data_IF_678040792597
#
_entry.id   IF_678040792597
#
_cell.length_a   1.000
_cell.length_b   1.000
_cell.length_c   1.000
_cell.angle_alpha   90.00
_cell.angle_beta   90.00
_cell.angle_gamma   90.00
#
_symmetry.space_group_name_H-M   'P 1'
#
loop_
_entity.id
_entity.type
_entity.pdbx_description
1 polymer ?
#
# COMPACT_ATOMS: atom_id res chain seq x y z
N UNK A 1 40.16 -22.38 -0.95
CA UNK A 1 40.48 -21.10 -0.34
C UNK A 1 40.61 -19.89 -1.30
N UNK A 2 39.40 -19.57 -2.54
CA UNK A 2 39.37 -18.38 -3.12
C UNK A 2 38.37 -18.21 -3.84
N UNK A 3 36.97 -18.67 -2.80
CA UNK A 3 35.28 -18.10 -2.70
C UNK A 3 35.42 -16.84 -2.00
N UNK A 4 36.86 -16.28 -1.30
CA UNK A 4 36.38 -14.96 -0.11
C UNK A 4 37.15 -13.80 -0.63
N UNK A 5 36.87 -13.12 -1.63
CA UNK A 5 37.40 -12.00 -2.48
C UNK A 5 36.72 -11.34 -3.44
N UNK A 6 35.63 -11.86 -3.43
CA UNK A 6 34.47 -11.20 -4.32
C UNK A 6 33.37 -9.97 -3.34
N UNK A 7 33.12 -10.46 -2.29
CA UNK A 7 32.87 -9.24 -1.35
C UNK A 7 33.98 -8.10 -1.08
N UNK A 8 33.71 -6.87 -1.02
CA UNK A 8 33.99 -5.78 -0.71
C UNK A 8 34.48 -5.13 -2.03
N UNK A 9 33.61 -5.12 -2.82
CA UNK A 9 33.66 -3.88 -3.89
C UNK A 9 32.05 -3.17 -4.27
N UNK A 10 31.49 -3.07 -3.57
CA UNK A 10 29.90 -2.37 -3.31
C UNK A 10 29.70 -1.64 -2.12
N UNK A 11 30.84 -1.51 -1.07
CA UNK A 11 30.33 -0.69 0.64
C UNK A 11 31.38 0.69 0.16
N UNK A 12 30.61 1.59 -0.42
CA UNK A 12 31.14 2.81 -0.70
C UNK A 12 30.32 4.00 -1.72
N UNK A 13 29.98 4.74 -0.70
CA UNK A 13 29.09 5.70 -1.40
C UNK A 13 27.99 5.77 -2.47
N UNK A 14 26.97 5.60 -2.29
CA UNK A 14 25.60 6.04 -2.28
C UNK A 14 24.49 5.92 -1.58
N UNK A 15 23.92 7.24 -0.76
CA UNK A 15 22.92 6.51 0.35
C UNK A 15 21.71 6.58 -0.66
N UNK A 16 20.92 5.67 0.27
CA UNK A 16 19.05 5.52 -0.06
C UNK A 16 18.89 5.67 -1.97
N UNK A 17 17.89 4.77 -2.05
CA UNK A 17 17.84 4.52 -3.29
C UNK A 17 18.08 3.43 -3.96
N UNK A 18 18.24 2.03 -3.77
CA UNK A 18 18.73 1.18 -5.02
C UNK A 18 18.49 -0.43 -5.02
N UNK A 19 17.59 -1.01 -4.06
CA UNK A 19 16.62 -2.10 -4.07
C UNK A 19 15.92 -2.60 -5.59
N UNK A 20 15.23 -1.17 -5.82
CA UNK A 20 13.78 -1.79 -6.98
C UNK A 20 14.32 -1.10 -7.93
N UNK A 21 15.83 -0.79 -8.17
CA UNK A 21 16.10 -0.53 -9.54
C UNK A 21 16.93 -1.90 -9.63
N UNK A 22 17.68 -2.66 -9.26
CA UNK A 22 18.55 -3.75 -9.14
C UNK A 22 17.23 -5.07 -9.48
N UNK A 23 15.80 -5.24 -8.98
CA UNK A 23 14.97 -5.99 -9.27
C UNK A 23 14.23 -5.50 -11.04
N UNK A 24 14.22 -4.34 -11.14
CA UNK A 24 14.18 -3.73 -12.58
C UNK A 24 14.67 -4.32 -13.58
N UNK A 25 15.95 -4.48 -13.53
CA UNK A 25 17.11 -4.46 -14.74
C UNK A 25 16.99 -6.42 -14.90
N UNK A 26 17.00 -7.02 -13.38
CA UNK A 26 16.78 -8.15 -13.71
C UNK A 26 15.44 -8.22 -14.04
N UNK A 27 14.42 -8.30 -13.83
CA UNK A 27 12.97 -8.52 -14.25
C UNK A 27 12.90 -8.00 -16.09
N UNK A 28 13.04 -7.09 -16.39
CA UNK A 28 13.75 -6.98 -18.03
C UNK A 28 14.26 -7.62 -18.74
N UNK A 29 15.25 -8.48 -18.27
CA UNK A 29 16.07 -9.20 -18.83
C UNK A 29 15.84 -10.75 -18.80
N UNK A 30 14.71 -11.11 -17.59
CA UNK A 30 13.85 -12.23 -17.75
C UNK A 30 12.59 -12.18 -18.66
N UNK A 31 12.05 -10.98 -18.33
CA UNK A 31 10.73 -11.33 -19.16
C UNK A 31 11.01 -10.87 -20.82
N UNK A 32 12.30 -10.35 -20.92
CA UNK A 32 12.29 -10.09 -22.77
C UNK A 32 12.54 -12.00 -23.18
N UNK A 33 12.73 -12.94 -22.58
CA UNK A 33 13.70 -14.10 -22.91
C UNK A 33 12.72 -14.89 -23.40
N UNK A 34 11.26 -14.66 -22.93
CA UNK A 34 10.48 -15.62 -23.90
C UNK A 34 9.03 -15.17 -24.78
N UNK A 35 9.77 -13.98 -24.81
CA UNK A 35 8.42 -13.97 -26.05
C UNK A 35 8.87 -13.98 -26.90
N UNK A 36 7.92 -15.16 -27.92
CA UNK A 36 7.50 -15.76 -29.37
C UNK A 36 7.23 -14.65 -30.10
N UNK A 37 8.02 -13.95 -30.59
CA UNK A 37 7.71 -12.33 -31.71
C UNK A 37 8.35 -13.08 -32.81
N UNK A 38 7.51 -13.56 -33.79
CA UNK A 38 7.69 -13.39 -34.97
C UNK A 38 9.06 -14.00 -35.76
N UNK A 39 9.40 -14.75 -36.60
CA UNK A 39 10.56 -14.72 -37.16
C UNK A 39 11.50 -14.04 -37.96
N UNK A 40 11.31 -12.90 -37.80
CA UNK A 40 12.75 -11.98 -38.26
C UNK A 40 13.23 -10.80 -37.42
N UNK A 41 14.19 -10.79 -37.10
CA UNK A 41 15.35 -9.14 -36.53
C UNK A 41 15.37 -9.02 -35.40
N UNK A 42 15.52 -10.14 -34.22
CA UNK A 42 16.56 -10.35 -33.44
C UNK A 42 17.55 -11.28 -33.40
N UNK A 43 19.01 -10.70 -33.82
CA UNK A 43 19.83 -11.43 -33.38
C UNK A 43 20.84 -10.89 -32.18
N UNK A 44 20.60 -11.76 -31.65
CA UNK A 44 21.77 -11.65 -30.16
C UNK A 44 23.61 -12.53 -30.51
N UNK A 45 24.34 -11.54 -30.82
CA UNK A 45 25.94 -12.54 -31.15
C UNK A 45 26.53 -11.96 -29.66
N UNK A 46 26.92 -13.25 -28.93
CA UNK A 46 28.08 -13.55 -27.91
C UNK A 46 29.13 -13.65 -28.32
N UNK A 47 30.08 -12.20 -28.17
CA UNK A 47 31.87 -12.53 -28.25
C UNK A 47 32.51 -13.23 -27.33
N UNK A 48 33.02 -14.21 -27.28
CA UNK A 48 34.06 -14.32 -26.34
C UNK A 48 35.03 -14.04 -26.89
N UNK A 49 36.15 -13.01 -26.24
CA UNK A 49 37.26 -12.51 -26.40
C UNK A 49 38.50 -12.73 -24.56
N UNK A 50 38.59 -13.56 -25.22
CA UNK A 50 39.86 -13.66 -23.68
C UNK A 50 40.67 -12.31 -24.18
N UNK A 51 40.91 -11.37 -22.74
CA UNK A 51 42.46 -10.44 -22.91
C UNK A 51 42.81 -10.18 -21.55
N UNK A 52 43.66 -10.39 -20.72
CA UNK A 52 44.44 -9.57 -19.73
C UNK A 52 44.72 -8.29 -19.69
N UNK A 53 44.42 -7.38 -19.18
CA UNK A 53 45.52 -6.97 -18.54
C UNK A 53 44.97 -5.97 -17.01
N UNK A 54 45.95 -5.95 -15.96
CA UNK A 54 45.86 -5.21 -14.84
C UNK A 54 46.50 -3.86 -15.11
N UNK A 55 45.29 -2.52 -14.49
CA UNK A 55 46.04 -1.51 -14.10
C UNK A 55 46.00 -1.12 -12.79
N UNK A 56 46.25 -0.47 -11.71
CA UNK A 56 46.34 -0.29 -10.13
C UNK A 56 46.00 1.15 -10.22
N UNK A 57 45.23 1.22 -9.11
CA UNK A 57 44.90 2.78 -8.73
C UNK A 57 45.81 3.68 -8.56
N UNK A 58 44.49 4.91 -8.39
CA UNK A 58 45.32 5.50 -6.61
C UNK A 58 44.14 6.25 -5.94
N UNK A 59 43.33 5.92 -4.66
CA UNK A 59 42.77 6.87 -4.37
C UNK A 59 43.10 8.25 -3.40
N UNK A 60 42.36 8.87 -3.86
CA UNK A 60 42.45 10.29 -3.47
C UNK A 60 41.10 10.88 -3.26
N UNK A 61 41.73 11.77 -1.82
CA UNK A 61 40.07 12.39 -1.02
C UNK A 61 39.94 13.35 -1.82
N UNK A 62 38.68 13.45 -1.92
CA UNK A 62 37.84 14.93 -1.69
C UNK A 62 36.35 14.86 -1.87
N UNK A 63 35.48 14.89 -0.86
CA UNK A 63 34.49 15.41 -0.99
C UNK A 63 33.80 16.63 -1.36
N UNK A 64 33.96 17.28 -2.71
CA UNK A 64 33.37 18.67 -2.70
C UNK A 64 32.05 17.87 -2.94
N UNK A 65 31.03 19.00 -2.32
CA UNK A 65 29.38 18.70 -2.38
C UNK A 65 28.89 18.94 -3.58
N UNK A 66 28.88 18.66 -5.14
CA UNK A 66 28.04 19.20 -5.99
C UNK A 66 28.06 18.31 -7.01
N UNK A 67 27.17 17.07 -7.13
CA UNK A 67 27.07 16.34 -8.02
C UNK A 67 25.63 15.41 -7.67
N UNK A 68 24.10 16.64 -7.78
CA UNK A 68 23.09 15.87 -8.34
C UNK A 68 22.83 16.10 -9.09
N UNK A 69 22.89 15.98 -10.70
CA UNK A 69 22.16 14.60 -10.93
C UNK A 69 22.70 14.54 -12.30
N UNK A 70 22.95 12.53 -12.68
CA UNK A 70 23.91 12.14 -13.66
C UNK A 70 22.65 11.72 -14.57
N UNK A 71 21.71 12.31 -14.36
CA UNK A 71 20.64 11.67 -15.63
C UNK A 71 19.86 12.81 -16.05
N UNK A 72 19.55 13.12 -17.44
CA UNK A 72 18.14 14.25 -17.23
C UNK A 72 17.03 13.24 -17.03
N UNK A 73 16.06 14.44 -16.87
CA UNK A 73 14.63 13.60 -16.22
C UNK A 73 14.05 13.02 -17.22
N UNK A 74 13.90 13.16 -18.57
CA UNK A 74 13.53 12.66 -19.78
C UNK A 74 13.93 11.56 -20.06
N UNK A 75 15.38 11.03 -19.35
CA UNK A 75 16.09 9.70 -19.95
C UNK A 75 15.71 8.84 -18.17
N UNK A 76 14.73 9.32 -17.13
CA UNK A 76 14.42 8.54 -16.21
C UNK A 76 13.40 8.20 -16.52
N UNK A 77 12.21 8.62 -17.67
CA UNK A 77 11.00 8.12 -18.10
C UNK A 77 10.67 7.02 -18.76
N UNK A 78 9.79 6.18 -18.59
CA UNK A 78 9.65 4.63 -19.60
C UNK A 78 9.67 5.08 -21.38
N UNK A 79 9.83 5.50 -22.03
CA UNK A 79 10.05 5.79 -23.79
C UNK A 79 11.46 5.32 -24.08
N UNK A 80 11.34 5.90 -25.48
CA UNK A 80 12.58 5.82 -26.28
C UNK A 80 13.98 6.23 -26.35
N UNK A 81 14.32 7.33 -25.38
CA UNK A 81 15.39 7.89 -25.07
C UNK A 81 15.75 7.23 -23.63
N UNK A 82 15.21 6.82 -22.44
CA UNK A 82 15.78 5.47 -22.00
C UNK A 82 16.14 4.75 -22.26
N UNK A 83 15.55 3.72 -23.21
CA UNK A 83 15.93 2.76 -23.70
C UNK A 83 17.17 2.79 -24.44
N UNK A 84 17.49 4.23 -25.12
CA UNK A 84 18.67 4.26 -25.89
C UNK A 84 19.85 4.61 -24.90
N UNK A 85 19.52 4.80 -24.11
CA UNK A 85 20.48 5.76 -22.95
C UNK A 85 20.90 4.04 -22.05
N UNK A 86 19.79 3.05 -21.74
CA UNK A 86 20.25 1.94 -21.21
C UNK A 86 20.91 0.99 -22.61
N UNK A 87 20.87 1.04 -24.10
CA UNK A 87 21.79 0.51 -24.65
C UNK A 87 23.22 1.12 -24.67
N UNK A 88 22.97 2.38 -24.26
CA UNK A 88 24.42 2.97 -24.68
C UNK A 88 25.23 2.94 -23.39
N UNK A 89 24.93 2.72 -22.48
CA UNK A 89 25.41 2.10 -21.21
C UNK A 89 25.59 0.63 -21.13
N UNK A 90 24.96 -0.16 -21.95
CA UNK A 90 25.10 -1.28 -21.99
C UNK A 90 26.42 -1.67 -23.49
N UNK A 91 26.50 -0.98 -24.13
CA UNK A 91 27.54 -0.82 -25.12
C UNK A 91 28.63 -0.04 -24.62
N UNK A 92 29.14 0.48 -23.29
CA UNK A 92 29.97 1.07 -22.72
C UNK A 92 30.36 0.08 -21.90
N UNK A 93 29.57 -1.25 -21.56
CA UNK A 93 29.99 -1.96 -20.56
C UNK A 93 30.54 -3.77 -21.77
N UNK A 94 30.14 -2.89 -22.74
CA UNK A 94 31.53 -4.48 -23.88
C UNK A 94 29.83 -5.47 -24.27
N UNK A 95 28.87 -4.99 -24.31
CA UNK A 95 27.47 -5.58 -24.44
C UNK A 95 26.81 -5.42 -25.61
N UNK A 96 26.76 -5.38 -26.91
CA UNK A 96 26.20 -4.66 -28.11
C UNK A 96 24.73 -5.51 -28.17
N UNK A 97 23.98 -4.64 -27.76
CA UNK A 97 22.07 -4.38 -28.28
C UNK A 97 22.30 -4.25 -29.63
N UNK A 98 21.66 -4.94 -30.63
CA UNK A 98 21.03 -4.00 -31.89
C UNK A 98 19.40 -3.87 -32.00
N UNK A 99 18.99 -2.68 -31.31
CA UNK A 99 17.69 -1.42 -31.37
C UNK A 99 17.51 -1.14 -32.99
N UNK A 100 16.16 -1.48 -33.07
CA UNK A 100 16.05 -0.24 -34.31
C UNK A 100 15.68 1.48 -33.67
N UNK A 101 17.37 1.67 -33.40
CA UNK A 101 17.17 3.21 -33.04
C UNK A 101 17.00 4.49 -33.91
N UNK A 102 16.36 3.84 -35.28
CA UNK A 102 16.39 4.83 -36.63
C UNK A 102 14.31 4.82 -36.85
N UNK A 103 13.62 3.62 -35.77
CA UNK A 103 12.57 3.70 -35.89
C UNK A 103 11.37 3.49 -34.75
N UNK A 104 11.05 5.41 -34.88
CA UNK A 104 10.67 5.88 -33.21
C UNK A 104 9.13 4.93 -33.06
N UNK A 105 8.66 4.28 -33.97
CA UNK A 105 7.51 3.29 -33.88
C UNK A 105 7.69 1.72 -33.36
N UNK A 106 9.17 1.21 -33.73
CA UNK A 106 8.97 0.00 -33.45
C UNK A 106 9.69 0.21 -31.67
N UNK A 107 10.11 1.29 -31.27
CA UNK A 107 10.98 1.76 -29.97
C UNK A 107 9.69 2.03 -29.33
N UNK A 108 8.71 2.55 -29.25
CA UNK A 108 7.07 3.21 -29.09
C UNK A 108 6.43 1.28 -28.52
N UNK A 109 7.00 0.69 -29.72
CA UNK A 109 6.60 -0.65 -28.91
C UNK A 109 7.15 -1.31 -28.00
N UNK A 110 8.69 -1.07 -27.99
CA UNK A 110 9.07 -1.96 -27.38
C UNK A 110 8.94 -1.31 -25.53
N UNK A 111 8.82 0.06 -25.89
CA UNK A 111 8.62 0.66 -24.37
C UNK A 111 7.44 0.77 -24.29
N UNK A 112 6.34 0.10 -24.99
CA UNK A 112 4.99 -0.07 -24.37
C UNK A 112 4.76 -1.63 -22.73
N UNK A 113 5.42 -2.44 -23.04
CA UNK A 113 5.57 -3.60 -22.04
C UNK A 113 6.38 -2.72 -20.70
N UNK A 114 6.74 -1.80 -20.63
CA UNK A 114 8.03 -1.05 -20.18
C UNK A 114 6.97 -0.17 -18.97
N UNK A 115 6.46 0.47 -19.78
CA UNK A 115 5.24 1.50 -19.41
C UNK A 115 4.06 0.48 -18.46
N UNK A 116 3.28 -0.69 -19.32
CA UNK A 116 2.73 -1.51 -18.55
C UNK A 116 2.67 -1.95 -17.32
N UNK A 117 4.45 -2.47 -17.21
CA UNK A 117 4.60 -3.05 -16.07
C UNK A 117 4.83 -1.62 -15.03
N UNK A 118 5.28 -0.86 -15.13
CA UNK A 118 5.53 0.74 -14.32
C UNK A 118 4.10 0.86 -13.82
N UNK A 119 3.27 0.95 -14.59
CA UNK A 119 1.32 1.12 -13.97
C UNK A 119 1.29 -0.14 -13.01
N UNK A 120 1.84 -1.47 -13.68
CA UNK A 120 1.01 -2.57 -13.06
C UNK A 120 1.56 -2.98 -11.54
N UNK A 121 3.08 -2.15 -11.24
CA UNK A 121 3.76 -1.75 -9.96
C UNK A 121 3.63 -0.97 -9.14
N UNK A 122 2.84 0.14 -9.53
CA UNK A 122 1.98 1.30 -8.67
C UNK A 122 3.06 2.52 -8.47
N UNK A 123 4.26 2.07 -9.20
CA UNK A 123 5.59 2.95 -9.09
C UNK A 123 5.43 3.95 -10.40
N UNK A 124 3.91 4.63 -10.14
CA UNK A 124 4.09 5.80 -11.13
C UNK A 124 5.36 7.23 -9.70
N UNK A 125 6.17 7.56 -10.44
CA UNK A 125 7.33 8.53 -10.06
C UNK A 125 6.66 9.72 -10.21
N UNK A 126 5.52 9.94 -11.08
CA UNK A 126 4.38 10.90 -11.24
C UNK A 126 4.14 11.38 -9.68
N UNK A 127 5.15 11.69 -8.53
CA UNK A 127 4.59 12.55 -7.57
C UNK A 127 3.47 14.07 -8.88
N UNK A 128 2.29 13.34 -8.70
CA UNK A 128 1.42 14.78 -9.07
C UNK A 128 2.40 16.04 -8.44
N UNK A 129 2.94 16.83 -8.65
CA UNK A 129 3.28 18.15 -8.41
C UNK A 129 1.88 18.78 -9.31
N UNK A 130 0.67 18.49 -8.60
CA UNK A 130 0.03 19.82 -8.58
C UNK A 130 0.25 20.60 -7.40
N UNK A 131 0.30 21.73 -7.63
CA UNK A 131 1.20 22.50 -6.73
C UNK A 131 0.23 22.89 -5.05
N UNK A 132 1.24 22.58 -4.41
CA UNK A 132 1.02 23.33 -2.99
C UNK A 132 0.62 24.77 -3.12
N UNK A 133 0.15 25.83 -2.90
CA UNK A 133 0.15 27.16 -2.85
C UNK A 133 1.11 27.81 -2.36
N UNK A 134 2.24 28.26 -3.94
CA UNK A 134 2.89 29.84 -3.58
C UNK A 134 3.78 29.56 -4.82
N UNK A 135 2.92 29.84 -5.94
CA UNK A 135 3.42 30.63 -6.67
C UNK A 135 2.57 30.74 -7.93
N UNK A 136 1.96 31.93 -7.88
CA UNK A 136 1.21 32.85 -8.80
C UNK A 136 2.14 32.85 -10.25
N UNK A 137 1.30 31.89 -11.51
CA UNK A 137 1.97 31.84 -12.52
C UNK A 137 0.31 31.58 -13.47
N UNK A 138 -0.29 32.35 -14.48
CA UNK A 138 -1.27 32.86 -15.07
C UNK A 138 -1.58 31.73 -15.73
N UNK A 139 -1.48 30.43 -15.84
CA UNK A 139 -1.79 29.61 -17.24
C UNK A 139 -2.81 28.47 -17.23
N UNK A 140 -3.20 28.37 -16.14
CA UNK A 140 -4.70 27.71 -15.73
C UNK A 140 -5.74 27.92 -16.28
N UNK A 141 -5.73 29.07 -16.70
CA UNK A 141 -7.21 29.99 -16.88
C UNK A 141 -8.31 29.70 -18.49
N UNK A 142 -8.05 28.64 -18.90
CA UNK A 142 -8.23 28.63 -20.37
C UNK A 142 -8.80 27.72 -20.80
N UNK A 143 -9.26 26.27 -20.17
CA UNK A 143 -9.77 25.42 -20.52
C UNK A 143 -11.59 25.60 -20.50
N UNK A 144 -11.29 26.37 -19.47
CA UNK A 144 -13.13 26.47 -19.35
C UNK A 144 -13.81 28.04 -19.52
N UNK A 145 -14.96 28.00 -20.22
CA UNK A 145 -15.80 29.66 -20.09
C UNK A 145 -16.37 30.14 -18.67
N UNK A 146 -16.00 31.58 -18.76
CA UNK A 146 -16.68 31.79 -17.19
C UNK A 146 -17.67 31.41 -16.63
N UNK A 147 -18.63 31.32 -17.62
CA UNK A 147 -19.86 30.92 -17.68
C UNK A 147 -20.24 29.65 -17.14
N UNK A 148 -19.58 28.86 -17.88
CA UNK A 148 -18.86 27.21 -17.72
C UNK A 148 -19.17 26.84 -16.14
N UNK A 149 -18.02 27.44 -15.47
CA UNK A 149 -17.68 27.40 -14.23
C UNK A 149 -18.76 27.86 -12.79
N UNK A 150 -19.98 28.21 -13.84
CA UNK A 150 -21.36 28.60 -13.15
C UNK A 150 -21.77 27.57 -12.79
N UNK A 151 -22.25 27.08 -11.41
CA UNK A 151 -23.12 25.63 -11.44
C UNK A 151 -24.24 25.88 -11.49
N UNK A 152 -25.14 25.45 -13.15
CA UNK A 152 -26.63 25.83 -13.68
C UNK A 152 -26.51 24.76 -14.39
N UNK A 153 -27.68 25.30 -16.20
CA UNK A 153 -27.48 24.79 -17.16
C UNK A 153 -26.23 24.46 -17.64
N UNK A 154 -25.69 25.51 -18.09
CA UNK A 154 -24.58 25.79 -18.69
C UNK A 154 -23.57 24.73 -18.09
N UNK A 155 -22.60 24.82 -17.05
CA UNK A 155 -22.09 23.81 -16.33
C UNK A 155 -22.83 22.32 -16.63
N UNK A 156 -23.75 22.21 -16.11
CA UNK A 156 -24.52 20.80 -16.64
C UNK A 156 -24.27 20.56 -18.36
N UNK A 157 -24.68 21.44 -19.26
CA UNK A 157 -24.35 20.97 -21.02
C UNK A 157 -22.99 20.60 -21.25
N UNK A 158 -22.35 21.56 -20.66
CA UNK A 158 -20.55 21.34 -20.72
C UNK A 158 -19.97 20.16 -20.24
N UNK A 159 -20.89 19.84 -18.88
CA UNK A 159 -20.15 17.93 -18.19
C UNK A 159 -20.75 16.89 -19.09
N UNK A 160 -22.39 17.25 -19.96
CA UNK A 160 -22.57 16.03 -20.69
C UNK A 160 -22.30 16.09 -22.13
N UNK A 161 -21.15 17.53 -22.33
CA UNK A 161 -20.45 17.30 -23.74
C UNK A 161 -19.21 16.83 -23.51
N UNK A 162 -18.69 17.22 -22.58
CA UNK A 162 -17.24 16.27 -21.88
C UNK A 162 -17.46 14.69 -21.99
N UNK A 163 -18.64 14.15 -21.47
CA UNK A 163 -19.03 12.65 -21.15
C UNK A 163 -19.03 12.31 -22.56
N UNK A 164 -20.06 13.37 -23.51
CA UNK A 164 -20.13 12.48 -24.67
C UNK A 164 -18.92 12.50 -25.75
N UNK A 165 -17.92 13.00 -25.25
CA UNK A 165 -16.71 13.31 -26.10
C UNK A 165 -16.06 11.43 -25.41
N UNK A 166 -16.27 11.41 -24.24
CA UNK A 166 -15.87 9.93 -23.46
C UNK A 166 -16.51 8.80 -24.38
N UNK A 167 -17.50 8.92 -25.26
CA UNK A 167 -18.47 7.94 -25.58
C UNK A 167 -20.10 7.72 -23.97
N UNK A 168 -19.76 8.11 -22.96
CA UNK A 168 -21.27 8.34 -22.17
C UNK A 168 -21.86 9.37 -22.93
N UNK A 169 -23.21 9.11 -23.40
CA UNK A 169 -24.23 10.26 -23.67
C UNK A 169 -25.64 10.60 -21.87
N UNK A 170 -25.58 11.80 -21.68
CA UNK A 170 -26.69 11.71 -20.43
C UNK A 170 -27.79 13.08 -21.08
N UNK A 171 -29.09 12.65 -21.31
CA UNK A 171 -30.06 13.03 -21.95
C UNK A 171 -30.56 14.28 -19.99
N UNK A 172 -30.45 15.60 -20.81
CA UNK A 172 -30.33 16.61 -19.78
C UNK A 172 -32.26 17.30 -20.26
N UNK A 173 -33.03 17.30 -18.85
CA UNK A 173 -34.15 17.92 -19.40
C UNK A 173 -33.69 19.42 -19.37
N UNK A 174 -33.25 19.57 -20.69
CA UNK A 174 -32.97 21.61 -21.29
C UNK A 174 -34.09 22.29 -21.46
N UNK A 175 -35.59 21.60 -21.27
CA UNK A 175 -36.91 22.49 -21.96
C UNK A 175 -37.47 22.61 -20.27
N UNK A 176 -36.62 21.90 -19.10
CA UNK A 176 -37.36 22.16 -17.81
C UNK A 176 -36.89 22.69 -16.67
N UNK A 177 -37.02 24.36 -16.83
CA UNK A 177 -35.92 24.81 -16.13
C UNK A 177 -35.72 24.42 -14.75
N UNK A 178 -36.54 23.75 -13.71
CA UNK A 178 -37.02 23.37 -12.33
C UNK A 178 -36.26 22.02 -12.28
N UNK A 179 -36.50 21.17 -13.16
CA UNK A 179 -35.63 20.15 -13.20
C UNK A 179 -33.82 20.16 -13.74
N UNK A 180 -33.72 21.58 -14.28
CA UNK A 180 -32.47 21.15 -13.94
C UNK A 180 -31.52 22.36 -12.90
N UNK A 181 -32.43 22.88 -12.51
CA UNK A 181 -31.82 23.89 -11.34
C UNK A 181 -32.16 22.67 -10.18
N UNK A 182 -32.71 21.60 -10.20
CA UNK A 182 -32.34 20.55 -9.09
C UNK A 182 -31.75 19.52 -9.44
N UNK A 183 -31.33 19.55 -10.63
CA UNK A 183 -29.98 18.74 -11.16
C UNK A 183 -28.64 19.58 -10.41
N UNK A 184 -28.68 20.74 -10.81
CA UNK A 184 -27.52 21.61 -10.41
C UNK A 184 -27.41 22.37 -8.87
N UNK A 185 -28.55 21.69 -8.09
CA UNK A 185 -28.44 22.38 -6.83
C UNK A 185 -27.41 21.62 -5.83
N UNK A 186 -26.89 20.33 -5.87
CA UNK A 186 -26.20 19.82 -5.09
C UNK A 186 -24.56 20.38 -5.90
N UNK A 187 -24.40 20.68 -7.00
CA UNK A 187 -23.32 20.91 -7.34
C UNK A 187 -23.17 22.49 -6.85
N UNK A 188 -23.97 23.11 -6.98
CA UNK A 188 -23.93 24.98 -6.53
C UNK A 188 -23.70 24.41 -5.17
N UNK A 189 -24.35 24.02 -3.93
CA UNK A 189 -23.90 23.89 -2.33
C UNK A 189 -22.24 23.53 -2.78
N UNK A 190 -21.80 22.23 -3.35
CA UNK A 190 -20.05 21.77 -3.41
C UNK A 190 -19.38 23.58 -3.80
N UNK A 191 -19.73 23.73 -4.78
CA UNK A 191 -19.15 24.97 -5.18
C UNK A 191 -19.47 26.27 -4.09
N UNK A 192 -20.29 26.80 -3.07
CA UNK A 192 -20.79 27.32 -2.37
C UNK A 192 -19.72 26.66 -1.19
N UNK A 193 -19.35 25.54 -0.80
CA UNK A 193 -19.06 25.26 0.03
C UNK A 193 -17.17 25.56 0.26
N UNK A 194 -17.20 26.23 -0.87
CA UNK A 194 -15.55 25.84 -1.47
C UNK A 194 -14.21 24.76 -2.24
N UNK A 195 -15.75 24.23 -2.76
CA UNK A 195 -14.98 23.04 -3.96
C UNK A 195 -14.71 23.94 -4.99
N UNK A 196 -13.58 23.58 -5.77
CA UNK A 196 -13.47 24.43 -7.21
C UNK A 196 -13.93 23.66 -8.48
N UNK A 197 -15.16 24.86 -9.11
CA UNK A 197 -15.76 24.70 -10.16
C UNK A 197 -15.13 23.75 -11.07
N UNK A 198 -13.83 23.64 -11.52
CA UNK A 198 -13.15 22.65 -12.34
C UNK A 198 -13.16 21.41 -11.66
N UNK A 199 -13.24 21.45 -10.52
CA UNK A 199 -12.59 19.91 -9.73
C UNK A 199 -14.17 19.58 -10.35
N UNK A 200 -15.27 20.10 -9.53
CA UNK A 200 -16.52 19.53 -9.62
C UNK A 200 -16.95 18.71 -10.78
N UNK A 201 -16.62 19.95 -12.22
CA UNK A 201 -16.85 18.98 -13.52
C UNK A 201 -15.67 17.98 -13.94
N UNK A 202 -14.57 17.78 -13.79
CA UNK A 202 -13.57 17.50 -14.19
C UNK A 202 -14.08 15.67 -13.22
N UNK A 203 -14.51 15.85 -11.45
CA UNK A 203 -15.41 14.49 -11.40
C UNK A 203 -16.26 14.13 -11.73
N UNK A 204 -17.76 14.71 -12.15
CA UNK A 204 -18.36 13.99 -12.64
C UNK A 204 -18.33 13.70 -13.90
N UNK A 205 -17.29 14.11 -15.04
CA UNK A 205 -17.12 13.69 -16.10
C UNK A 205 -15.57 12.78 -15.98
N UNK A 206 -15.03 12.76 -14.48
CA UNK A 206 -14.46 11.33 -14.43
C UNK A 206 -15.17 9.80 -14.34
N UNK A 207 -15.97 9.95 -13.41
CA UNK A 207 -17.02 9.34 -13.03
C UNK A 207 -18.59 9.51 -13.07
N UNK A 208 -19.24 9.04 -14.16
CA UNK A 208 -20.94 9.64 -14.52
C UNK A 208 -22.07 9.11 -13.54
N UNK A 209 -21.74 7.97 -12.72
CA UNK A 209 -22.42 7.33 -11.52
C UNK A 209 -22.57 9.45 -10.85
N UNK A 210 -21.80 9.58 -10.49
CA UNK A 210 -21.71 11.10 -9.42
C UNK A 210 -22.45 11.75 -9.94
N UNK A 211 -22.83 12.18 -11.55
CA UNK A 211 -23.49 12.98 -11.98
C UNK A 211 -24.94 12.49 -11.74
N UNK A 212 -24.97 11.02 -12.23
CA UNK A 212 -26.62 10.13 -11.81
C UNK A 212 -27.25 10.44 -10.32
N UNK A 213 -25.84 10.66 -9.08
CA UNK A 213 -26.58 10.20 -8.25
C UNK A 213 -26.85 11.29 -7.62
N UNK A 214 -26.30 12.99 -7.89
CA UNK A 214 -27.16 14.13 -7.81
C UNK A 214 -28.20 14.61 -8.57
N UNK A 215 -28.33 13.86 -9.63
CA UNK A 215 -29.54 14.06 -10.53
C UNK A 215 -30.79 13.13 -9.71
N UNK A 216 -30.16 12.22 -9.54
CA UNK A 216 -31.51 11.39 -8.62
C UNK A 216 -31.85 11.93 -7.39
N UNK A 217 -30.47 11.94 -6.70
CA UNK A 217 -30.53 12.12 -5.03
C UNK A 217 -29.49 12.93 -4.50
N UNK A 218 -29.70 14.25 -5.10
CA UNK A 218 -28.95 15.43 -4.80
C UNK A 218 -28.96 15.84 -3.51
N UNK A 219 -30.05 15.82 -2.38
CA UNK A 219 -29.89 16.37 -0.99
C UNK A 219 -29.01 15.05 -0.72
N UNK A 220 -29.19 14.14 -0.25
CA UNK A 220 -28.82 12.61 0.38
C UNK A 220 -27.50 12.62 -0.18
N UNK A 221 -27.01 12.81 -1.39
CA UNK A 221 -25.24 13.05 -1.95
C UNK A 221 -24.84 13.86 -1.34
N UNK A 222 -25.00 15.27 -1.32
CA UNK A 222 -24.61 16.11 -0.26
C UNK A 222 -24.87 15.92 1.26
N UNK A 223 -25.71 15.61 1.73
CA UNK A 223 -25.75 15.31 3.07
C UNK A 223 -24.68 14.17 3.71
N UNK A 224 -24.51 13.19 3.00
CA UNK A 224 -23.23 12.23 2.98
C UNK A 224 -21.96 13.16 2.68
N UNK A 225 -21.69 13.84 1.68
CA UNK A 225 -20.48 14.52 1.79
C UNK A 225 -19.91 15.55 3.28
N UNK A 226 -21.23 16.13 3.27
CA UNK A 226 -21.03 16.82 4.70
C UNK A 226 -21.01 16.05 5.51
N UNK A 227 -21.79 15.04 5.95
CA UNK A 227 -21.41 14.78 6.59
C UNK A 227 -19.98 13.91 7.05
N UNK A 228 -19.25 13.68 5.73
CA UNK A 228 -17.88 13.02 5.98
C UNK A 228 -16.90 14.09 6.07
N UNK A 229 -17.46 15.52 5.70
CA UNK A 229 -16.18 16.56 5.80
C UNK A 229 -16.51 17.11 7.03
N UNK A 230 -17.71 17.16 8.13
CA UNK A 230 -17.95 17.19 9.39
C UNK A 230 -16.77 16.55 10.44
N UNK A 231 -17.47 14.91 10.50
CA UNK A 231 -17.05 13.84 11.09
C UNK A 231 -15.63 13.51 10.78
N UNK A 232 -14.70 13.75 9.92
CA UNK A 232 -13.53 12.90 9.88
C UNK A 232 -12.67 14.36 9.50
N UNK A 233 -13.15 15.82 9.21
CA UNK A 233 -12.00 16.92 9.04
C UNK A 233 -11.71 16.67 7.69
N UNK A 234 -12.06 16.21 6.61
CA UNK A 234 -11.22 16.25 5.76
C UNK A 234 -11.75 17.27 4.61
N UNK A 235 -11.40 17.32 3.54
CA UNK A 235 -11.59 18.48 2.63
C UNK A 235 -12.96 17.93 1.74
N UNK A 236 -13.81 19.27 0.93
CA UNK A 236 -15.06 18.80 0.64
C UNK A 236 -14.80 17.64 -1.05
N UNK A 237 -13.19 18.29 -1.58
CA UNK A 237 -12.78 17.65 -2.31
C UNK A 237 -12.34 16.08 -2.45
N UNK A 238 -11.85 16.07 -1.00
CA UNK A 238 -11.28 14.07 -0.48
C UNK A 238 -12.93 13.55 -0.63
N UNK A 239 -14.10 14.31 0.35
CA UNK A 239 -15.21 13.72 0.46
C UNK A 239 -16.06 13.40 -0.43
N UNK A 240 -15.82 13.94 -1.84
CA UNK A 240 -16.67 14.12 -3.30
C UNK A 240 -15.50 12.73 -3.91
N UNK A 241 -14.20 12.58 -3.87
CA UNK A 241 -13.70 11.77 -4.46
C UNK A 241 -14.27 10.64 -3.69
N UNK A 242 -14.38 10.29 -2.13
CA UNK A 242 -14.76 8.88 -1.68
C UNK A 242 -16.10 8.38 -2.01
N UNK A 243 -17.05 9.83 -1.89
CA UNK A 243 -18.85 9.46 -2.34
C UNK A 243 -18.68 8.91 -3.86
N UNK A 244 -17.70 9.69 -4.94
CA UNK A 244 -17.29 9.28 -6.92
C UNK A 244 -16.99 7.81 -6.67
N UNK A 245 -16.27 7.39 -5.48
CA UNK A 245 -15.93 6.12 -5.72
C UNK A 245 -16.57 4.64 -5.46
N UNK A 246 -17.25 5.16 -4.32
CA UNK A 246 -18.44 4.50 -3.72
C UNK A 246 -19.54 4.67 -3.58
N UNK A 247 -20.58 5.37 -4.84
CA UNK A 247 -21.22 5.90 -4.98
C UNK A 247 -22.64 5.33 -4.82
N UNK A 248 -22.55 3.89 -5.65
CA UNK A 248 -23.92 3.30 -4.91
C UNK A 248 -23.75 2.91 -3.69
N UNK A 249 -23.13 2.18 -2.95
CA UNK A 249 -22.52 1.69 -1.89
C UNK A 249 -23.18 2.94 -0.92
N UNK A 250 -22.71 4.24 -0.89
CA UNK A 250 -22.90 5.11 -0.34
C UNK A 250 -24.14 5.57 0.04
N UNK A 251 -24.72 5.49 -1.32
CA UNK A 251 -26.50 6.23 -1.82
C UNK A 251 -27.21 4.78 -1.06
N UNK A 252 -26.41 3.70 -0.67
CA UNK A 252 -27.59 2.36 -0.12
C UNK A 252 -27.69 2.57 1.20
N UNK A 253 -27.03 4.10 1.85
CA UNK A 253 -26.48 4.08 3.09
C UNK A 253 -27.13 5.43 3.62
N UNK A 254 -27.90 5.66 4.56
CA UNK A 254 -28.35 6.82 5.42
C UNK A 254 -27.05 7.74 5.84
N UNK A 255 -27.54 9.12 6.15
CA UNK A 255 -26.30 9.75 6.54
C UNK A 255 -26.34 9.65 7.75
N UNK A 256 -27.21 9.42 8.52
CA UNK A 256 -27.69 8.70 10.40
C UNK A 256 -26.32 7.90 10.35
N UNK A 257 -26.85 6.81 9.46
CA UNK A 257 -26.40 5.32 9.73
C UNK A 257 -24.26 5.23 9.44
N UNK A 258 -24.10 6.03 8.23
CA UNK A 258 -23.29 6.83 8.35
C UNK A 258 -22.10 7.20 9.70
N UNK A 259 -22.99 8.05 10.32
CA UNK A 259 -22.81 8.71 11.69
C UNK A 259 -22.42 7.87 12.60
N UNK A 260 -23.29 6.95 12.65
CA UNK A 260 -23.36 5.89 13.51
C UNK A 260 -22.22 5.06 13.16
N UNK A 261 -21.65 4.72 12.18
CA UNK A 261 -20.19 3.61 11.74
C UNK A 261 -19.55 4.36 12.32
N UNK A 262 -19.22 5.88 12.22
CA UNK A 262 -18.13 6.66 12.10
C UNK A 262 -17.91 7.03 14.40
N UNK A 263 -19.10 6.91 14.82
CA UNK A 263 -19.32 6.81 16.39
C UNK A 263 -18.73 5.29 16.82
N UNK A 264 -18.80 4.48 16.05
CA UNK A 264 -18.04 3.04 16.76
C UNK A 264 -16.26 3.23 15.94
N UNK A 265 -16.20 4.08 15.27
CA UNK A 265 -14.74 4.32 15.41
C UNK A 265 -13.54 5.47 16.30
N UNK A 266 -14.69 6.23 16.71
CA UNK A 266 -14.62 7.18 18.01
C UNK A 266 -15.12 6.44 19.38
N UNK A 267 -15.81 5.36 19.28
CA UNK A 267 -15.53 4.23 20.76
C UNK A 267 -14.02 3.57 20.48
N UNK A 268 -13.51 3.17 19.82
CA UNK A 268 -12.89 2.40 19.80
C UNK A 268 -11.51 3.58 20.05
N UNK A 269 -11.58 4.70 20.61
CA UNK A 269 -10.28 5.52 20.70
C UNK A 269 -9.75 6.00 19.66
N UNK A 270 -10.54 6.62 18.44
CA UNK A 270 -10.10 7.60 17.61
C UNK A 270 -10.59 8.74 18.06
N UNK A 271 -9.91 9.68 17.84
CA UNK A 271 -10.69 11.00 17.81
C UNK A 271 -10.79 11.33 16.82
N UNK A 272 -11.99 12.00 16.93
CA UNK A 272 -12.85 13.00 15.68
C UNK A 272 -11.99 13.78 14.85
N UNK A 273 -12.38 14.13 13.51
CA UNK A 273 -11.45 15.06 12.84
C UNK A 273 -10.34 13.60 12.37
N UNK A 274 -9.38 14.76 11.94
CA UNK A 274 -8.53 14.22 11.22
C UNK A 274 -7.76 12.68 11.56
N UNK A 275 -7.58 12.15 12.43
CA UNK A 275 -6.99 10.69 13.14
C UNK A 275 -8.45 9.81 12.27
N UNK A 276 -9.38 9.83 12.51
CA UNK A 276 -10.59 9.47 12.15
C UNK A 276 -10.78 9.68 10.47
N UNK A 277 -10.53 10.54 9.76
CA UNK A 277 -10.48 10.98 8.08
C UNK A 277 -9.24 10.28 7.84
N UNK A 278 -7.94 9.96 8.52
CA UNK A 278 -7.12 9.09 7.57
C UNK A 278 -7.54 7.59 7.93
N UNK A 279 -8.32 6.89 9.29
CA UNK A 279 -8.52 5.81 8.89
C UNK A 279 -9.72 5.31 8.03
N UNK A 280 -10.72 6.73 7.69
CA UNK A 280 -12.01 6.45 6.73
C UNK A 280 -11.17 6.14 5.05
N UNK A 281 -10.30 7.17 5.28
CA UNK A 281 -9.36 6.94 3.79
C UNK A 281 -8.61 5.64 3.78
N UNK A 282 -7.91 5.18 4.88
CA UNK A 282 -7.30 3.79 4.80
C UNK A 282 -8.32 2.14 4.11
N UNK A 283 -9.78 2.61 4.90
CA UNK A 283 -10.88 1.90 4.12
C UNK A 283 -12.26 2.63 4.04
N UNK A 284 -12.82 2.76 2.93
CA UNK A 284 -14.15 3.66 2.92
C UNK A 284 -15.18 2.51 2.92
N UNK A 285 -14.74 1.27 3.37
CA UNK A 285 -15.95 0.21 3.33
C UNK A 285 -16.19 0.36 4.62
N UNK A 286 -15.63 0.93 5.81
CA UNK A 286 -16.44 1.04 7.09
C UNK A 286 -17.42 1.77 7.11
N UNK A 287 -17.73 2.34 6.63
CA UNK A 287 -18.90 3.41 6.18
C UNK A 287 -20.01 2.60 5.57
N UNK A 288 -19.84 1.40 5.24
CA UNK A 288 -20.74 1.18 4.28
C UNK A 288 -21.29 -0.93 4.40
N UNK A 289 -19.85 -1.19 4.54
CA UNK A 289 -20.16 -2.89 4.46
C UNK A 289 -20.22 -3.51 5.70
N UNK A 290 -20.59 -2.88 6.45
CA UNK A 290 -20.62 -4.11 7.73
C UNK A 290 -22.34 -2.96 8.53
N UNK A 291 -22.86 -3.65 9.65
CA UNK A 291 -23.65 -2.45 10.51
C UNK A 291 -23.19 -1.99 11.92
N UNK A 292 -23.54 -1.09 12.13
CA UNK A 292 -22.27 -0.37 13.59
C UNK A 292 -22.43 -1.15 14.68
N UNK A 293 -23.95 -1.91 14.47
CA UNK A 293 -23.71 -3.14 15.76
C UNK A 293 -23.30 -4.03 15.54
N UNK A 294 -22.87 -4.64 14.46
CA UNK A 294 -21.69 -5.93 14.56
C UNK A 294 -20.26 -4.84 14.32
N UNK A 295 -19.96 -3.96 14.09
CA UNK A 295 -18.45 -3.32 14.42
C UNK A 295 -18.02 -3.32 15.59
N UNK A 296 -19.42 -3.09 16.32
CA UNK A 296 -19.31 -2.93 18.05
C UNK A 296 -18.71 -3.71 18.98
N UNK A 297 -19.68 -5.08 18.25
CA UNK A 297 -19.40 -6.71 19.06
C UNK A 297 -17.93 -7.27 18.36
N UNK A 298 -17.59 -6.21 17.46
CA UNK A 298 -15.79 -6.93 17.00
C UNK A 298 -14.91 -6.10 18.00
N UNK A 299 -15.20 -4.46 18.17
CA UNK A 299 -14.43 -3.62 18.99
C UNK A 299 -14.79 -4.15 20.75
N UNK A 300 -15.65 -4.52 20.97
CA UNK A 300 -16.27 -5.45 22.11
C UNK A 300 -14.83 -6.55 22.44
N UNK A 301 -15.04 -7.58 21.54
CA UNK A 301 -14.18 -8.57 21.65
C UNK A 301 -12.84 -8.47 21.64
N UNK A 302 -12.43 -7.48 20.65
CA UNK A 302 -11.49 -7.20 20.42
C UNK A 302 -10.66 -6.19 22.10
N UNK A 303 -11.48 -5.83 23.05
CA UNK A 303 -11.30 -5.45 23.96
C UNK A 303 -11.15 -6.22 25.42
N UNK A 304 -11.60 -7.76 24.89
CA UNK A 304 -10.95 -8.88 25.66
C UNK A 304 -10.05 -9.26 25.92
N UNK A 305 -9.46 -8.36 25.15
CA UNK A 305 -7.67 -9.19 24.79
C UNK A 305 -6.99 -7.75 24.84
N UNK A 306 -7.07 -6.82 23.89
CA UNK A 306 -6.30 -5.86 23.78
C UNK A 306 -6.39 -4.50 24.85
N UNK A 307 -6.16 -3.79 25.34
CA UNK A 307 -6.24 -2.55 25.62
C UNK A 307 -6.23 -1.52 24.73
N UNK A 308 -7.22 -0.37 25.40
CA UNK A 308 -7.81 0.54 24.99
C UNK A 308 -6.43 1.70 23.41
N UNK A 309 -5.26 1.51 24.59
CA UNK A 309 -4.46 2.44 23.57
C UNK A 309 -4.30 1.13 22.04
N UNK A 310 -4.24 0.24 22.53
CA UNK A 310 -3.31 -0.59 21.52
C UNK A 310 -4.89 -1.22 20.48
N UNK A 311 -6.05 -1.05 21.07
CA UNK A 311 -6.81 -1.04 20.14
C UNK A 311 -7.24 0.13 18.73
N UNK A 312 -6.55 1.34 19.77
CA UNK A 312 -6.74 2.56 19.24
C UNK A 312 -5.61 2.57 18.13
N UNK A 313 -4.52 2.23 17.92
CA UNK A 313 -3.86 2.18 17.45
C UNK A 313 -4.23 1.45 16.31
N UNK A 314 -4.33 -0.39 16.46
CA UNK A 314 -5.11 -1.33 15.30
C UNK A 314 -6.07 -0.69 14.46
N UNK A 315 -7.36 -0.34 14.76
CA UNK A 315 -8.53 0.18 14.25
C UNK A 315 -7.83 1.35 13.28
N UNK A 316 -7.39 2.21 13.75
CA UNK A 316 -6.67 3.72 13.21
C UNK A 316 -5.77 3.17 11.84
N UNK A 317 -4.61 1.81 12.53
CA UNK A 317 -3.66 1.78 11.13
C UNK A 317 -4.58 0.48 10.33
N UNK A 318 -5.64 -0.52 10.39
CA UNK A 318 -6.30 -1.39 10.21
C UNK A 318 -7.53 -1.51 10.32
N UNK A 319 -8.23 0.05 9.50
CA UNK A 319 -9.89 0.01 9.96
C UNK A 319 -11.09 -1.06 9.31
N UNK A 320 -10.58 -1.93 8.82
CA UNK A 320 -11.13 -3.13 8.09
C UNK A 320 -11.25 -4.11 8.94
N UNK A 321 -10.35 -4.32 10.05
CA UNK A 321 -10.24 -5.09 11.20
C UNK A 321 -11.82 -5.28 12.16
N UNK A 322 -12.37 -4.09 11.90
CA UNK A 322 -14.23 -4.30 12.61
C UNK A 322 -15.21 -4.74 11.26
N UNK A 323 -14.83 -5.28 10.18
CA UNK A 323 -15.22 -5.82 9.10
C UNK A 323 -15.08 -6.83 9.29
N UNK A 324 -14.00 -8.01 9.97
CA UNK A 324 -13.95 -9.01 10.65
C UNK A 324 -14.92 -9.72 10.59
N UNK A 325 -15.17 -11.12 11.42
CA UNK A 325 -15.23 -11.70 11.76
C UNK A 325 -14.90 -12.00 13.39
N UNK A 326 -15.56 -12.03 14.48
CA UNK A 326 -14.67 -12.50 15.47
C UNK A 326 -14.00 -14.11 15.70
N UNK A 327 -15.15 -15.04 14.92
CA UNK A 327 -14.59 -16.20 15.14
C UNK A 327 -13.36 -16.37 14.07
N UNK A 328 -12.89 -15.35 13.18
CA UNK A 328 -11.68 -15.37 12.31
C UNK A 328 -10.71 -14.57 12.91
N UNK A 329 -10.67 -13.99 13.45
CA UNK A 329 -9.84 -12.99 14.20
C UNK A 329 -9.00 -13.60 15.85
N UNK A 330 -10.74 -14.58 16.58
CA UNK A 330 -9.97 -15.05 17.46
C UNK A 330 -8.70 -15.67 17.42
N UNK A 331 -8.57 -16.99 16.75
CA UNK A 331 -7.61 -18.00 16.22
C UNK A 331 -6.49 -17.16 15.95
N UNK A 332 -6.42 -15.93 14.71
CA UNK A 332 -5.05 -15.24 14.44
C UNK A 332 -4.38 -14.77 15.42
N UNK A 333 -5.17 -14.03 16.52
CA UNK A 333 -4.33 -13.46 17.42
C UNK A 333 -4.12 -14.29 18.70
N UNK A 334 -4.76 -14.73 19.16
CA UNK A 334 -4.16 -16.27 19.67
C UNK A 334 -2.95 -17.38 19.36
N UNK A 335 -3.36 -17.25 18.15
CA UNK A 335 -1.92 -18.17 17.55
C UNK A 335 -0.23 -17.01 17.72
N UNK A 336 -0.66 -15.74 17.38
CA UNK A 336 0.30 -14.78 17.38
C UNK A 336 0.79 -14.45 18.79
N UNK A 337 0.06 -14.52 19.93
CA UNK A 337 -0.12 -14.04 20.93
C UNK A 337 0.69 -15.25 22.04
N UNK A 338 0.52 -16.38 21.44
CA UNK A 338 0.64 -17.68 22.51
C UNK A 338 1.78 -18.65 21.92
N UNK A 339 1.26 -19.08 20.46
CA UNK A 339 2.03 -20.13 20.25
C UNK A 339 3.28 -19.11 19.64
N UNK A 340 3.54 -17.93 18.89
CA UNK A 340 4.62 -17.12 18.46
C UNK A 340 5.23 -16.36 19.71
N UNK A 341 4.33 -15.99 20.92
CA UNK A 341 5.14 -15.30 21.78
C UNK A 341 5.24 -14.04 21.43
N UNK A 342 4.22 -13.51 20.76
CA UNK A 342 5.02 -12.30 20.09
C UNK A 342 3.55 -11.23 21.02
N UNK A 343 4.25 -9.99 21.18
CA UNK A 343 3.53 -9.02 22.06
C UNK A 343 2.51 -8.52 21.69
N UNK A 344 1.30 -8.14 22.24
CA UNK A 344 0.45 -7.01 21.97
C UNK A 344 0.42 -6.09 21.18
N UNK A 345 1.73 -5.25 21.51
CA UNK A 345 1.93 -4.41 20.40
C UNK A 345 2.46 -4.05 19.35
N UNK A 346 3.24 -4.97 18.84
CA UNK A 346 3.14 -5.47 17.34
C UNK A 346 2.14 -5.57 16.63
N UNK A 347 1.28 -5.89 17.23
CA UNK A 347 -0.01 -6.40 16.36
C UNK A 347 -0.18 -4.87 16.05
N UNK A 348 -0.61 -3.92 16.57
CA UNK A 348 -0.70 -2.23 15.72
C UNK A 348 -0.03 -1.75 14.14
N UNK A 349 1.11 -2.55 14.27
CA UNK A 349 2.38 -2.20 13.25
C UNK A 349 1.79 -3.10 12.24
N UNK A 350 1.95 -4.46 12.27
CA UNK A 350 1.74 -5.30 11.34
C UNK A 350 0.18 -5.58 10.57
N UNK A 351 0.04 -5.10 9.41
CA UNK A 351 -1.58 -4.76 8.92
C UNK A 351 -2.13 -6.37 8.63
N UNK A 352 -1.03 -7.36 8.11
CA UNK A 352 -0.91 -8.25 7.14
C UNK A 352 -1.82 -9.30 8.15
N UNK A 353 -2.10 -9.26 9.20
CA UNK A 353 -2.43 -10.45 10.06
C UNK A 353 -3.99 -10.37 10.25
N UNK A 354 -4.36 -9.40 10.00
CA UNK A 354 -6.14 -9.41 9.53
C UNK A 354 -6.70 -9.83 8.37
N UNK A 355 -6.01 -9.74 7.03
CA UNK A 355 -6.39 -9.90 5.73
C UNK A 355 -5.81 -11.69 5.75
N UNK A 356 -4.91 -12.09 6.23
CA UNK A 356 -3.94 -13.16 6.39
C UNK A 356 -4.61 -14.39 6.73
N UNK A 357 -4.85 -15.41 5.77
CA UNK A 357 -5.52 -16.82 6.40
C UNK A 357 -4.52 -17.32 8.02
N UNK A 358 -5.11 -18.27 8.63
CA UNK A 358 -4.21 -18.27 9.87
C UNK A 358 -3.87 -19.01 9.55
N UNK A 359 -3.92 -20.09 8.09
CA UNK A 359 -3.05 -21.18 8.02
C UNK A 359 -1.62 -20.83 7.89
N UNK A 360 -1.58 -19.12 6.57
CA UNK A 360 -0.61 -18.86 6.49
C UNK A 360 0.45 -17.90 7.16
N UNK A 361 -0.22 -17.47 8.23
CA UNK A 361 0.29 -17.28 9.48
C UNK A 361 0.99 -18.16 9.81
N UNK A 362 0.54 -19.60 10.06
CA UNK A 362 1.14 -20.81 10.84
C UNK A 362 2.09 -21.29 10.11
N UNK A 363 2.09 -21.21 8.56
CA UNK A 363 3.19 -22.11 7.60
C UNK A 363 4.01 -21.09 7.77
N UNK A 364 4.07 -19.82 7.57
CA UNK A 364 5.00 -18.58 7.82
C UNK A 364 6.15 -18.81 9.65
N UNK A 365 5.29 -18.95 10.39
CA UNK A 365 6.15 -19.26 11.38
C UNK A 365 6.67 -20.56 11.72
N UNK A 366 6.03 -21.45 11.17
CA UNK A 366 6.54 -22.88 10.86
C UNK A 366 7.45 -23.22 10.07
N UNK A 367 8.09 -22.05 8.87
CA UNK A 367 9.04 -22.10 8.24
C UNK A 367 10.24 -21.84 8.98
N UNK A 368 10.00 -20.34 9.55
CA UNK A 368 11.01 -19.98 10.78
C UNK A 368 11.22 -20.64 11.79
N UNK A 369 10.56 -21.87 12.04
CA UNK A 369 11.20 -22.71 13.23
C UNK A 369 12.51 -23.79 12.90
N UNK A 370 11.56 -23.93 11.49
CA UNK A 370 12.49 -25.11 10.85
C UNK A 370 13.83 -24.68 10.09
N UNK A 371 13.85 -23.40 9.98
CA UNK A 371 14.75 -22.52 9.13
C UNK A 371 15.70 -22.26 10.49
N UNK A 372 15.38 -22.29 11.79
CA UNK A 372 15.98 -21.74 13.17
C UNK A 372 16.30 -19.98 12.94
N UNK A 373 15.95 -19.89 12.28
CA UNK A 373 14.91 -17.86 12.37
C UNK A 373 14.18 -17.67 13.31
N UNK A 374 13.57 -18.48 13.74
CA UNK A 374 12.57 -18.37 15.40
C UNK A 374 13.10 -18.86 16.19
N UNK A 375 13.02 -18.98 17.23
CA UNK A 375 13.09 -19.64 18.43
C UNK A 375 11.61 -19.16 19.74
N UNK A 376 11.07 -20.58 19.86
CA UNK A 376 10.05 -19.83 20.55
C UNK A 376 10.60 -19.86 22.26
N UNK A 377 10.37 -18.11 22.58
CA UNK A 377 11.24 -17.85 23.95
C UNK A 377 10.50 -18.55 24.89
N UNK A 378 11.40 -19.71 25.73
CA UNK A 378 11.06 -20.19 26.94
C UNK A 378 11.68 -19.66 28.06
N UNK A 379 10.46 -18.84 28.68
CA UNK A 379 10.53 -18.28 30.09
C UNK A 379 11.71 -18.83 31.18
N UNK A 380 11.59 -20.01 31.64
CA UNK A 380 13.00 -20.70 31.87
C UNK A 380 14.59 -20.77 31.62
N UNK A 381 14.57 -20.54 30.13
CA UNK A 381 15.82 -20.64 29.85
C UNK A 381 15.76 -19.15 28.92
N UNK A 382 15.82 -17.68 29.74
CA UNK A 382 15.90 -16.73 28.79
C UNK A 382 17.42 -16.37 28.54
N UNK A 383 18.85 -17.07 28.56
CA UNK A 383 19.79 -16.63 28.23
C UNK A 383 19.80 -17.39 26.57
N UNK A 384 19.06 -17.87 25.90
CA UNK A 384 19.02 -18.70 25.08
C UNK A 384 17.70 -18.33 23.67
N UNK A 385 17.42 -16.70 24.52
CA UNK A 385 16.47 -15.67 23.79
C UNK A 385 17.41 -15.55 22.09
N UNK A 386 17.32 -15.69 21.37
CA UNK A 386 17.58 -15.34 19.66
C UNK A 386 16.44 -14.02 19.71
N UNK A 387 17.09 -13.35 18.98
CA UNK A 387 16.24 -11.80 18.46
C UNK A 387 15.39 -12.31 17.39
N UNK A 388 14.41 -12.74 17.61
CA UNK A 388 13.29 -13.40 16.19
C UNK A 388 12.65 -12.23 15.80
N UNK A 389 12.38 -11.90 14.21
CA UNK A 389 12.00 -11.19 13.59
C UNK A 389 10.48 -10.44 14.07
N UNK A 390 10.53 -9.48 14.47
CA UNK A 390 9.24 -8.64 14.64
C UNK A 390 8.09 -9.16 13.34
N UNK A 391 6.71 -9.04 14.18
CA UNK A 391 5.58 -10.01 13.61
C UNK A 391 5.31 -9.24 11.72
N UNK A 392 5.66 -7.89 11.95
CA UNK A 392 5.93 -7.11 10.50
C UNK A 392 6.25 -7.37 9.76
N UNK A 393 7.70 -7.50 10.10
CA UNK A 393 8.48 -8.63 8.52
C UNK A 393 8.35 -9.92 8.50
N UNK A 394 7.59 -10.67 9.41
CA UNK A 394 7.67 -11.93 9.48
C UNK A 394 5.91 -11.69 8.04
N UNK A 395 4.92 -10.64 8.77
CA UNK A 395 3.63 -11.12 7.64
C UNK A 395 3.32 -10.15 6.84
N UNK A 396 4.17 -8.69 6.93
CA UNK A 396 3.62 -8.21 5.73
C UNK A 396 4.80 -7.69 4.57
N UNK A 397 5.85 -8.67 4.33
CA UNK A 397 6.93 -9.26 3.79
C UNK A 397 6.16 -9.83 2.92
N UNK A 398 6.31 -9.85 1.17
CA UNK A 398 6.00 -10.61 0.47
C UNK A 398 7.04 -11.70 0.03
N UNK A 399 5.94 -12.63 0.34
CA UNK A 399 6.87 -14.09 0.22
C UNK A 399 8.18 -14.12 -0.71
N UNK A 400 8.77 -13.57 -1.82
CA UNK A 400 9.83 -13.74 -2.10
C UNK A 400 10.70 -13.17 -1.24
N UNK A 401 10.48 -12.18 -0.50
CA UNK A 401 11.80 -11.21 0.50
C UNK A 401 11.47 -12.16 1.60
N UNK A 402 10.14 -12.58 2.29
CA UNK A 402 10.41 -13.54 3.35
C UNK A 402 11.25 -14.49 3.21
N UNK A 403 11.24 -15.09 2.25
CA UNK A 403 12.05 -16.83 2.02
C UNK A 403 13.81 -15.80 1.71
N UNK A 404 14.05 -14.83 1.15
CA UNK A 404 15.25 -14.64 1.05
C UNK A 404 15.88 -13.80 2.58
N UNK A 405 15.03 -12.47 3.06
CA UNK A 405 15.71 -11.75 4.00
C UNK A 405 15.22 -11.91 5.33
N UNK A 406 14.21 -12.85 5.49
CA UNK A 406 13.38 -13.02 7.12
C UNK A 406 13.70 -14.72 7.37
N UNK A 407 13.76 -15.69 6.54
CA UNK A 407 14.25 -16.73 6.72
C UNK A 407 15.85 -17.15 6.05
N UNK A 408 16.26 -16.47 5.32
CA UNK A 408 17.74 -16.89 5.07
C UNK A 408 17.47 -17.90 3.94
N UNK A 409 16.83 -18.22 3.05
CA UNK A 409 16.60 -19.23 2.19
C UNK A 409 16.35 -18.72 0.78
N UNK A 410 16.46 -19.62 -0.40
CA UNK A 410 15.64 -19.61 -1.26
C UNK A 410 14.07 -19.27 -1.51
N UNK A 411 14.05 -18.65 -2.70
CA UNK A 411 12.63 -18.70 -3.10
C UNK A 411 12.01 -20.05 -2.74
N UNK A 412 12.78 -20.67 -3.87
CA UNK A 412 12.14 -22.10 -4.53
C UNK A 412 12.30 -23.27 -3.06
N UNK A 413 12.91 -22.76 -2.15
CA UNK A 413 12.81 -23.60 -0.68
C UNK A 413 11.56 -23.28 -0.33
N UNK A 414 11.13 -22.12 -0.06
CA UNK A 414 10.12 -21.50 0.69
C UNK A 414 8.72 -22.35 -0.72
N UNK A 415 9.16 -21.94 -1.87
CA UNK A 415 7.98 -22.70 -2.57
C UNK A 415 7.58 -24.32 -2.29
N UNK A 416 8.29 -24.65 -2.18
CA UNK A 416 8.13 -26.41 -1.92
C UNK A 416 7.54 -26.50 -0.59
N UNK A 417 8.11 -25.98 0.08
CA UNK A 417 7.69 -25.64 1.75
C UNK A 417 6.24 -26.00 1.64
N UNK A 418 5.62 -24.93 0.83
CA UNK A 418 3.98 -24.59 0.80
C UNK A 418 3.27 -25.40 0.25
N UNK A 419 4.03 -26.62 -0.93
CA UNK A 419 3.23 -27.00 -1.82
C UNK A 419 3.66 -28.48 -0.84
N UNK A 420 4.35 -28.96 -0.07
CA UNK A 420 4.64 -29.59 0.90
C UNK A 420 3.47 -29.48 2.20
N UNK A 421 3.52 -28.73 2.69
CA UNK A 421 2.39 -28.01 3.67
C UNK A 421 1.22 -28.37 3.13
N UNK A 422 0.54 -27.79 1.93
CA UNK A 422 -0.79 -27.82 1.75
C UNK A 422 -0.66 -29.28 1.74
N UNK A 423 -0.32 -30.08 0.77
CA UNK A 423 -0.25 -31.73 1.00
C UNK A 423 -0.31 -32.27 1.83
N UNK A 424 0.32 -32.03 3.09
CA UNK A 424 0.62 -32.84 4.35
C UNK A 424 -1.40 -32.56 5.33
N UNK A 425 -1.22 -30.87 4.81
CA UNK A 425 -2.85 -30.72 5.31
C UNK A 425 -3.90 -31.18 4.76
N UNK A 426 -4.06 -31.49 3.66
CA UNK A 426 -5.16 -32.33 2.86
C UNK A 426 -5.15 -33.76 3.44
N UNK A 427 -4.12 -34.35 3.98
CA UNK A 427 -4.30 -35.56 4.23
C UNK A 427 -4.24 -35.67 5.67
N UNK A 428 -4.25 -34.53 6.30
CA UNK A 428 -4.52 -34.61 7.61
C UNK A 428 -6.23 -34.52 7.75
N UNK A 429 -6.71 -35.33 9.02
CA UNK A 429 -8.01 -35.35 9.76
C UNK A 429 -8.36 -34.42 10.47
N UNK A 430 -7.31 -33.46 10.51
CA UNK A 430 -7.47 -32.19 11.89
C UNK A 430 -8.94 -31.55 11.69
N UNK A 431 -9.65 -31.46 12.48
CA UNK A 431 -10.76 -30.71 12.56
C UNK A 431 -10.17 -29.18 13.57
N UNK A 432 -9.09 -28.68 14.05
CA UNK A 432 -8.76 -27.43 14.27
C UNK A 432 -6.82 -27.36 13.72
N UNK A 433 -6.51 -26.42 13.30
CA UNK A 433 -4.84 -26.18 12.54
C UNK A 433 -4.29 -26.50 14.09
N UNK A 434 -4.58 -26.13 14.74
CA UNK A 434 -3.65 -25.59 16.19
C UNK A 434 -4.46 -25.95 17.89
N UNK A 435 -3.88 -26.74 18.53
CA UNK A 435 -4.35 -26.94 20.01
C UNK A 435 -4.73 -25.74 20.41
N UNK A 436 -5.83 -25.35 20.76
CA UNK A 436 -6.94 -24.21 21.85
C UNK A 436 -6.16 -24.11 23.02
N UNK A 437 -5.57 -22.84 23.46
CA UNK A 437 -4.58 -23.17 25.02
C UNK A 437 -5.96 -22.88 25.68
N UNK A 438 -5.98 -23.64 26.80
CA UNK A 438 -6.93 -23.68 27.74
C UNK A 438 -6.81 -22.31 28.70
N UNK A 439 -8.06 -22.11 29.17
CA UNK A 439 -8.14 -20.90 29.86
C UNK A 439 -7.01 -20.82 31.01
N UNK A 440 -6.99 -22.12 31.41
CA UNK A 440 -5.74 -21.95 32.30
C UNK A 440 -4.80 -21.74 32.28
N UNK A 441 -4.06 -21.99 31.24
CA UNK A 441 -3.15 -22.13 30.37
C UNK A 441 -2.55 -20.35 30.08
N UNK A 442 -4.23 -19.62 29.52
CA UNK A 442 -3.88 -17.91 28.91
C UNK A 442 -3.39 -17.65 30.48
N UNK A 443 -4.13 -18.12 31.53
CA UNK A 443 -4.25 -17.67 33.03
C UNK A 443 -2.59 -17.15 33.52
N UNK A 444 -2.31 -18.54 32.83
CA UNK A 444 -0.81 -19.02 34.01
C UNK A 444 0.09 -18.19 32.79
N UNK A 445 0.49 -17.64 31.86
CA UNK A 445 0.98 -16.95 31.09
C UNK A 445 0.94 -15.67 31.14
N UNK A 446 -0.52 -15.26 31.32
CA UNK A 446 -0.49 -13.73 32.20
C UNK A 446 0.34 -13.70 33.14
N UNK A 447 -0.01 -14.34 34.24
CA UNK A 447 0.95 -14.36 35.65
C UNK A 447 2.29 -14.31 35.29
N UNK A 448 2.91 -15.52 34.66
CA UNK A 448 4.32 -15.78 34.46
C UNK A 448 4.67 -14.21 33.82
N UNK A 449 4.15 -13.80 32.81
CA UNK A 449 4.35 -12.14 32.41
C UNK A 449 4.18 -11.14 33.47
N UNK A 450 3.33 -11.19 33.65
CA UNK A 450 3.01 -10.10 35.22
C UNK A 450 3.96 -9.86 35.97
N UNK A 451 4.61 -11.20 36.34
CA UNK A 451 5.90 -11.53 36.93
C UNK A 451 6.93 -11.13 36.57
N UNK A 452 7.07 -11.01 35.50
CA UNK A 452 8.67 -11.12 34.75
C UNK A 452 8.38 -9.78 34.45
N UNK A 453 7.54 -8.84 34.17
CA UNK A 453 7.42 -7.25 33.80
C UNK A 453 7.77 -6.19 34.79
N UNK A 454 7.24 -6.80 36.31
CA UNK A 454 7.60 -6.65 37.74
C UNK A 454 9.01 -6.64 38.22
N UNK A 455 9.77 -8.02 37.62
CA UNK A 455 11.07 -8.32 38.07
C UNK A 455 12.01 -7.07 36.54
N UNK A 456 11.64 -6.74 35.63
CA UNK A 456 12.73 -6.13 34.97
C UNK A 456 12.44 -4.53 35.65
N UNK A 457 11.13 -4.47 36.17
CA UNK A 457 11.13 -2.83 36.81
C UNK A 457 12.17 -2.75 38.55
N UNK A 458 12.10 -3.86 38.76
CA UNK A 458 13.28 -4.11 40.09
C UNK A 458 14.87 -4.21 39.96
N UNK A 459 15.09 -4.10 38.37
CA UNK A 459 16.37 -3.62 37.58
C UNK A 459 16.64 -2.19 38.11
N UNK A 460 17.06 -2.11 39.30
CA UNK A 460 17.09 -0.46 39.39
C UNK A 460 19.39 -0.54 39.27
N UNK A 461 19.54 0.62 38.67
CA UNK A 461 21.22 0.59 38.68
C UNK A 461 21.68 -0.04 39.47
N UNK A 462 22.39 -1.03 39.92
CA UNK A 462 23.32 -1.51 40.30
C UNK A 462 25.16 -1.34 39.73
N UNK A 463 24.91 -0.62 38.60
CA UNK A 463 26.07 0.00 38.12
C UNK A 463 26.59 1.15 38.12
N UNK A 464 26.02 2.30 39.12
CA UNK A 464 26.65 3.30 39.63
C UNK A 464 27.23 3.44 40.61
N UNK A 465 27.77 2.64 41.74
CA UNK A 465 28.78 2.60 42.79
C UNK A 465 29.71 1.70 42.82
N UNK A 466 30.64 1.68 42.12
CA UNK A 466 31.88 0.98 41.97
C UNK A 466 32.91 1.88 41.43
N UNK A 467 33.70 3.27 41.56
CA UNK A 467 34.65 3.96 41.49
C UNK A 467 34.64 4.96 42.77
N UNK A 468 35.36 4.30 43.59
CA UNK A 468 35.98 4.69 44.84
C UNK A 468 37.62 4.64 44.15
#
# INVERSE_FOLDING_TARGET
MLQRRFGIALRGCCGRYTSSRRMLLQKIIDDIAPVNLIPSRIIVVRQMGMDTERTQLPCSSKIDEESSTLYARDELIPGPKMLQRITDDLRNKGTTFFLPINDENAMNSIAEPLRNLVRQMGMDTERTQLPCSSKIDEESSTLYARDELIPGPKMLQRITDDLRNKGTTFFLPINDENAMNSIAEPLRNLVNAGVRAEFVIDACVQRPQLLRAFAKRGTVSFELIETLVDSCAMTFEDAVRIFATYTDELLGVEAESVQKRLNVLVGCNIPAGRPLGRAVRKCPAVLFASNPKCMGVVAESLSGFFSRGQISVLVANTPHILLSSTDELEPKYEYIYFHMCIEENEFGTCERWVDMPLEEIMMRHEFLLKTGRYTTPDPKRPQFKMENPVLKRILDTPDANFATEVAGVTQEEWLIFKGLTEKISRQSDMERPFERIKPSMRKAFERRRKEGARKEAHIFDAAANDER
#
